data_IF_820194888237
#
_entry.id   IF_820194888237
#
_cell.length_a   1.000
_cell.length_b   1.000
_cell.length_c   1.000
_cell.angle_alpha   90.00
_cell.angle_beta   90.00
_cell.angle_gamma   90.00
#
_symmetry.space_group_name_H-M   'P 1'
#
loop_
_entity.id
_entity.type
_entity.pdbx_description
1 polymer ?
#
# COMPACT_ATOMS: atom_id res chain seq x y z
N UNK A 1 -24.72 12.97 -27.71
CA UNK A 1 -24.59 12.72 -25.94
C UNK A 1 -23.66 11.38 -26.08
N UNK A 2 -24.11 10.50 -26.25
CA UNK A 2 -23.90 9.08 -25.86
C UNK A 2 -22.64 8.78 -26.49
N UNK A 3 -22.19 8.88 -27.26
CA UNK A 3 -20.88 8.22 -28.15
C UNK A 3 -19.53 9.27 -27.04
N UNK A 4 -20.10 10.60 -26.95
CA UNK A 4 -19.58 11.15 -26.49
C UNK A 4 -18.67 10.99 -24.93
N UNK A 5 -19.99 10.21 -24.05
CA UNK A 5 -19.73 9.98 -22.89
C UNK A 5 -18.68 8.22 -22.78
N UNK A 6 -19.26 7.57 -23.72
CA UNK A 6 -18.60 6.34 -24.17
C UNK A 6 -17.04 6.67 -24.27
N UNK A 7 -16.31 7.66 -25.26
CA UNK A 7 -15.29 7.93 -25.32
C UNK A 7 -14.64 8.83 -24.49
N UNK A 8 -15.11 9.34 -23.62
CA UNK A 8 -14.61 9.93 -22.21
C UNK A 8 -14.11 8.90 -21.32
N UNK A 9 -15.44 7.72 -21.07
CA UNK A 9 -15.16 6.58 -20.19
C UNK A 9 -14.09 5.62 -20.40
N UNK A 10 -13.87 5.49 -21.59
CA UNK A 10 -12.44 4.95 -22.47
C UNK A 10 -11.46 5.68 -22.09
N UNK A 11 -11.69 6.64 -22.67
CA UNK A 11 -10.22 7.91 -22.05
C UNK A 11 -9.73 7.43 -20.39
N UNK A 12 -10.91 7.44 -19.85
CA UNK A 12 -10.19 7.85 -18.67
C UNK A 12 -10.09 6.05 -17.58
N UNK A 13 -10.59 5.10 -18.67
CA UNK A 13 -10.41 3.92 -17.73
C UNK A 13 -8.80 3.36 -18.44
N UNK A 14 -8.57 3.97 -19.71
CA UNK A 14 -7.23 3.39 -20.10
C UNK A 14 -5.97 4.76 -20.01
N UNK A 15 -6.05 5.74 -19.61
CA UNK A 15 -5.23 6.66 -19.44
C UNK A 15 -4.87 6.94 -18.06
N UNK A 16 -6.00 6.71 -16.83
CA UNK A 16 -6.12 7.43 -15.55
C UNK A 16 -5.24 6.17 -14.78
N UNK A 17 -4.88 4.23 -15.23
CA UNK A 17 -4.06 3.64 -14.54
C UNK A 17 -2.58 4.04 -15.34
N UNK A 18 -2.32 4.41 -16.31
CA UNK A 18 -0.60 4.37 -16.97
C UNK A 18 -0.11 5.92 -15.66
N UNK A 19 -1.00 6.47 -15.15
CA UNK A 19 -0.37 7.28 -14.81
C UNK A 19 -0.43 7.24 -13.27
N UNK A 20 -0.90 5.60 -12.45
CA UNK A 20 -0.31 5.99 -11.38
C UNK A 20 0.77 4.54 -11.28
N UNK A 21 1.56 5.36 -10.45
CA UNK A 21 2.49 4.88 -9.92
C UNK A 21 2.51 3.47 -8.29
N UNK A 22 1.70 2.71 -8.75
CA UNK A 22 1.24 1.35 -7.99
C UNK A 22 2.14 0.09 -8.67
N UNK A 23 2.63 -0.80 -7.75
CA UNK A 23 3.23 -2.12 -8.56
C UNK A 23 2.30 -3.06 -8.97
N UNK A 24 1.71 -3.71 -9.63
CA UNK A 24 0.29 -4.47 -10.04
C UNK A 24 1.06 -5.75 -9.47
N UNK A 25 2.20 -6.02 -9.02
CA UNK A 25 2.41 -7.47 -8.82
C UNK A 25 2.75 -7.88 -7.33
N UNK A 26 1.71 -7.09 -6.28
CA UNK A 26 2.27 -7.00 -4.83
C UNK A 26 3.50 -7.36 -4.54
N UNK A 27 3.45 -7.10 -3.13
CA UNK A 27 5.02 -7.37 -2.81
C UNK A 27 5.38 -8.86 -3.24
N UNK A 28 7.07 -8.73 -3.91
CA UNK A 28 7.66 -10.16 -4.03
C UNK A 28 8.03 -11.27 -3.43
N UNK A 29 8.00 -12.38 -3.27
CA UNK A 29 8.11 -13.20 -2.50
C UNK A 29 8.95 -13.47 -1.73
N UNK A 30 10.13 -12.81 -1.70
CA UNK A 30 11.43 -12.50 -1.20
C UNK A 30 10.90 -11.08 -0.04
N UNK A 31 9.62 -10.70 -0.18
CA UNK A 31 9.83 -9.46 0.22
C UNK A 31 9.37 -9.87 2.26
N UNK A 32 8.80 -11.33 2.36
CA UNK A 32 9.01 -12.07 3.65
C UNK A 32 10.11 -12.20 4.08
N UNK A 33 11.16 -12.64 3.10
CA UNK A 33 12.42 -13.48 3.34
C UNK A 33 13.48 -12.29 4.18
N UNK A 34 13.48 -12.00 5.53
CA UNK A 34 14.31 -11.46 6.28
C UNK A 34 15.99 -11.22 5.88
N UNK A 35 16.78 -10.53 5.62
CA UNK A 35 18.12 -10.71 6.04
C UNK A 35 18.72 -10.74 7.15
N UNK A 36 17.94 -9.99 8.28
CA UNK A 36 17.96 -10.02 9.38
C UNK A 36 16.96 -10.12 10.44
N UNK A 37 17.24 -11.22 12.35
CA UNK A 37 15.79 -11.17 12.76
C UNK A 37 15.59 -9.84 12.94
N UNK A 38 14.00 -10.12 13.44
CA UNK A 38 12.68 -8.85 13.80
C UNK A 38 12.92 -7.53 13.32
N UNK A 39 13.20 -7.47 12.13
CA UNK A 39 13.29 -6.17 11.03
C UNK A 39 12.68 -6.63 10.31
N UNK A 40 11.11 -5.31 9.84
CA UNK A 40 10.49 -5.63 8.04
C UNK A 40 11.76 -5.29 6.92
N UNK A 41 11.55 -6.15 5.74
CA UNK A 41 12.55 -6.04 5.04
C UNK A 41 12.24 -4.96 4.20
N UNK A 42 12.51 -3.86 4.27
CA UNK A 42 12.30 -2.90 3.34
C UNK A 42 13.09 -2.60 2.29
N UNK A 43 14.02 -3.70 1.97
CA UNK A 43 14.85 -3.25 0.59
C UNK A 43 15.69 -2.18 0.62
N UNK A 44 15.50 -1.01 0.09
CA UNK A 44 15.52 0.03 -0.87
C UNK A 44 14.70 1.47 -0.18
N UNK A 45 13.78 0.66 0.09
CA UNK A 45 12.27 1.62 -0.07
C UNK A 45 12.41 1.88 1.41
N UNK A 46 11.76 3.29 2.12
CA UNK A 46 11.93 3.58 3.05
C UNK A 46 10.84 4.23 3.32
N UNK A 47 10.35 4.15 4.68
CA UNK A 47 8.96 4.97 5.10
C UNK A 47 8.28 6.20 4.81
N UNK A 48 7.23 6.39 4.60
CA UNK A 48 7.33 8.01 4.38
C UNK A 48 6.95 8.41 5.63
N UNK A 49 7.66 9.80 5.53
CA UNK A 49 6.88 10.61 7.09
C UNK A 49 5.44 10.73 8.05
N UNK A 50 5.32 10.06 8.84
CA UNK A 50 4.43 9.96 9.97
C UNK A 50 3.15 11.52 9.12
N UNK A 51 3.57 12.49 9.29
CA UNK A 51 2.91 13.39 9.03
C UNK A 51 1.69 13.74 7.49
N UNK A 52 2.78 12.11 6.45
CA UNK A 52 2.10 12.66 5.33
C UNK A 52 1.07 11.42 4.99
N UNK A 53 0.78 10.52 5.86
CA UNK A 53 0.20 9.84 6.03
C UNK A 53 -1.92 10.07 5.66
N UNK A 54 -2.77 9.74 4.78
CA UNK A 54 -3.85 10.03 4.84
C UNK A 54 -4.56 9.64 5.76
N UNK A 55 -3.88 8.94 6.71
CA UNK A 55 -5.04 8.46 7.96
C UNK A 55 -4.31 8.09 9.08
N UNK A 56 -4.65 7.93 10.45
CA UNK A 56 -4.56 7.96 11.44
C UNK A 56 -4.12 5.98 11.48
N UNK A 57 -3.62 5.49 12.15
CA UNK A 57 -3.20 4.15 12.88
C UNK A 57 -3.39 4.51 14.27
N UNK A 58 -4.72 3.62 15.23
CA UNK A 58 -4.37 3.55 16.32
C UNK A 58 -4.43 2.48 16.90
N UNK A 59 -3.64 1.80 17.78
CA UNK A 59 -3.63 0.61 18.40
C UNK A 59 -4.64 0.61 19.48
N UNK A 60 -5.25 -0.50 20.12
CA UNK A 60 -5.88 -1.00 21.32
C UNK A 60 -5.25 -1.36 22.65
N UNK A 61 -3.61 -1.38 21.98
CA UNK A 61 -2.99 -0.88 23.74
C UNK A 61 -1.50 -1.11 22.56
N UNK A 62 -0.63 -0.56 24.06
CA UNK A 62 0.83 -0.52 24.04
C UNK A 62 1.43 -1.56 24.09
N UNK A 63 0.70 -2.50 24.51
CA UNK A 63 1.56 -4.05 25.54
C UNK A 63 0.16 -4.99 24.81
N UNK A 64 1.48 -6.19 24.37
CA UNK A 64 0.92 -7.66 23.55
C UNK A 64 1.60 -8.63 24.12
N UNK A 65 1.15 -9.99 24.34
CA UNK A 65 1.81 -11.44 24.45
C UNK A 65 1.50 -12.01 24.07
N UNK A 66 1.41 -13.22 24.11
CA UNK A 66 1.01 -14.54 23.92
C UNK A 66 -0.81 -14.61 24.48
N UNK A 67 -1.40 -15.01 22.68
CA UNK A 67 -3.00 -15.30 22.73
C UNK A 67 -3.73 -13.19 23.20
N UNK A 68 -2.88 -12.02 23.14
CA UNK A 68 -3.52 -10.64 22.97
C UNK A 68 -4.21 -10.79 21.82
N UNK A 69 -5.43 -10.55 21.56
CA UNK A 69 -6.14 -9.35 20.25
C UNK A 69 -5.70 -8.29 20.17
N UNK A 70 -4.84 -7.42 19.44
CA UNK A 70 -4.68 -5.94 19.65
C UNK A 70 -5.60 -5.72 18.16
N UNK A 71 -6.26 -4.31 18.13
CA UNK A 71 -7.02 -4.05 16.84
C UNK A 71 -6.63 -2.77 16.83
#
# INVERSE_FOLDING_TARGET
MQLLCVLLVVVVVVVVPLLVKGFPDGAPVDACVKPRPNQPYHGQARPQPPETLPYSITASSSEYGPGSKIT
#
